data_IF_120589165904
#
_entry.id   IF_120589165904
#
_cell.length_a   1.000
_cell.length_b   1.000
_cell.length_c   1.000
_cell.angle_alpha   90.00
_cell.angle_beta   90.00
_cell.angle_gamma   90.00
#
_symmetry.space_group_name_H-M   'P 1'
#
loop_
_entity.id
_entity.type
_entity.pdbx_description
1 polymer ?
#
# COMPACT_ATOMS: atom_id res chain seq x y z
N UNK A 1 20.13 -20.19 -10.70
CA UNK A 1 19.19 -20.15 -9.81
C UNK A 1 18.94 -19.02 -9.76
N UNK A 2 17.19 -18.61 -9.86
CA UNK A 2 16.99 -17.26 -9.30
C UNK A 2 17.87 -16.90 -7.94
N UNK A 3 17.96 -15.55 -8.11
CA UNK A 3 18.35 -15.12 -6.54
C UNK A 3 17.14 -14.03 -5.82
N UNK A 4 16.12 -13.84 -6.32
CA UNK A 4 14.67 -13.19 -5.62
C UNK A 4 13.47 -13.99 -6.07
N UNK A 5 12.62 -14.34 -5.40
CA UNK A 5 11.07 -14.54 -5.80
C UNK A 5 10.45 -13.98 -7.05
N UNK A 6 10.59 -15.02 -7.81
CA UNK A 6 10.38 -14.31 -9.60
C UNK A 6 8.99 -14.18 -9.15
N UNK A 7 7.81 -13.68 -9.36
CA UNK A 7 6.14 -13.54 -9.88
C UNK A 7 6.38 -12.88 -11.22
N UNK A 8 7.33 -11.90 -11.66
CA UNK A 8 6.85 -11.04 -12.49
C UNK A 8 5.83 -10.11 -12.73
N UNK A 9 4.83 -10.45 -13.07
CA UNK A 9 3.68 -10.14 -12.72
C UNK A 9 2.72 -10.92 -12.25
N UNK A 10 2.99 -11.81 -12.07
CA UNK A 10 2.30 -13.51 -11.61
C UNK A 10 1.72 -12.89 -10.11
N UNK A 11 0.43 -13.19 -10.51
CA UNK A 11 -0.37 -12.86 -8.88
C UNK A 11 -0.90 -11.72 -8.51
N UNK A 12 -0.62 -10.59 -9.99
CA UNK A 12 -1.33 -9.02 -9.58
C UNK A 12 -2.65 -9.07 -9.99
N UNK A 13 -3.22 -8.14 -9.10
CA UNK A 13 -4.56 -8.11 -9.10
C UNK A 13 -4.91 -6.65 -9.30
N UNK A 14 -6.24 -6.35 -9.56
CA UNK A 14 -6.75 -4.87 -9.33
C UNK A 14 -6.22 -4.02 -9.98
N UNK A 15 -6.29 -2.97 -9.87
CA UNK A 15 -6.31 -1.72 -10.62
C UNK A 15 -4.40 -1.34 -11.24
N UNK A 16 -3.51 -2.23 -10.01
CA UNK A 16 -1.69 -2.05 -11.02
C UNK A 16 -2.29 -3.46 -12.53
N UNK A 17 -2.66 -4.21 -12.02
CA UNK A 17 -3.08 -5.07 -13.10
C UNK A 17 -3.43 -5.09 -14.60
N UNK A 18 -5.20 -4.02 -14.39
CA UNK A 18 -6.02 -3.20 -15.28
C UNK A 18 -5.16 -1.83 -16.03
N UNK A 19 -4.07 -1.57 -15.17
CA UNK A 19 -3.42 -0.59 -15.73
C UNK A 19 -2.27 -1.17 -16.67
N UNK A 20 -1.65 -2.72 -16.47
CA UNK A 20 -0.79 -3.30 -17.39
C UNK A 20 0.66 -3.36 -16.62
N UNK A 21 0.56 -2.85 -15.54
CA UNK A 21 1.75 -2.64 -14.87
C UNK A 21 2.93 -3.99 -15.02
N UNK A 22 3.89 -3.40 -15.27
CA UNK A 22 4.84 -4.52 -15.66
C UNK A 22 6.77 -4.31 -15.01
N UNK A 23 6.62 -3.63 -14.23
CA UNK A 23 7.75 -2.66 -13.58
C UNK A 23 8.77 -2.93 -14.36
N UNK A 24 9.99 -3.24 -13.95
CA UNK A 24 11.08 -3.78 -14.90
C UNK A 24 10.82 -5.11 -15.38
N UNK A 25 10.18 -5.94 -15.82
CA UNK A 25 9.99 -7.15 -16.37
C UNK A 25 10.54 -6.84 -18.13
N UNK A 26 11.59 -7.56 -18.08
CA UNK A 26 12.39 -7.90 -19.20
C UNK A 26 13.68 -6.81 -19.24
N UNK A 27 13.65 -6.38 -18.82
CA UNK A 27 14.76 -5.56 -18.40
C UNK A 27 15.81 -5.92 -17.78
N UNK A 28 16.90 -5.44 -17.34
CA UNK A 28 18.22 -5.76 -16.93
C UNK A 28 17.86 -6.01 -15.84
N UNK A 29 18.48 -7.22 -15.06
CA UNK A 29 18.71 -7.40 -13.38
C UNK A 29 19.72 -6.94 -12.98
N UNK A 30 19.39 -6.12 -11.95
CA UNK A 30 20.97 -6.05 -11.13
C UNK A 30 20.98 -5.92 -9.38
N UNK A 31 21.57 -6.69 -9.04
CA UNK A 31 21.66 -6.91 -7.49
C UNK A 31 22.55 -5.58 -7.00
N UNK A 32 21.76 -5.21 -5.51
CA UNK A 32 22.27 -3.90 -4.64
C UNK A 32 22.34 -4.43 -3.34
N UNK A 33 23.19 -3.97 -2.71
CA UNK A 33 23.98 -4.66 -1.27
C UNK A 33 24.33 -3.39 -0.46
N UNK A 34 23.94 -1.67 -1.29
CA UNK A 34 24.13 -0.48 -0.71
C UNK A 34 23.43 0.98 -1.20
N UNK A 35 23.31 1.46 -0.46
CA UNK A 35 22.35 2.82 -0.57
C UNK A 35 22.81 3.60 -1.95
N UNK A 36 23.98 3.57 -2.12
CA UNK A 36 24.77 4.11 -3.51
C UNK A 36 24.15 3.49 -4.66
N UNK A 37 24.09 2.15 -4.81
CA UNK A 37 24.09 1.15 -5.94
C UNK A 37 22.57 1.19 -6.11
N UNK A 38 21.63 1.43 -4.66
CA UNK A 38 20.42 1.50 -4.74
C UNK A 38 20.10 2.66 -5.26
N UNK A 39 20.22 3.60 -5.11
CA UNK A 39 20.15 5.09 -5.60
C UNK A 39 19.98 4.95 -6.57
N UNK A 40 21.50 4.44 -7.48
CA UNK A 40 22.00 4.53 -8.75
C UNK A 40 20.74 3.76 -10.11
N UNK A 41 20.30 2.43 -9.59
CA UNK A 41 19.37 1.59 -10.53
C UNK A 41 18.13 1.79 -10.34
N UNK A 42 17.62 2.70 -9.06
CA UNK A 42 15.99 2.88 -9.36
C UNK A 42 15.73 4.04 -9.71
N UNK A 43 16.35 5.11 -10.21
CA UNK A 43 16.15 6.08 -10.96
C UNK A 43 16.17 5.94 -12.11
N UNK A 44 16.19 6.95 -13.49
CA UNK A 44 15.78 6.85 -14.32
C UNK A 44 14.57 6.28 -15.08
N UNK A 45 14.55 5.84 -16.00
CA UNK A 45 13.69 5.46 -17.30
C UNK A 45 13.76 3.94 -17.91
N UNK A 46 15.18 3.48 -17.69
CA UNK A 46 15.58 2.46 -18.43
C UNK A 46 14.68 1.12 -17.42
N UNK A 47 14.57 0.07 -17.94
CA UNK A 47 13.79 -1.10 -17.46
C UNK A 47 14.89 -1.85 -16.84
N UNK A 48 14.29 -1.76 -15.27
CA UNK A 48 14.95 -2.34 -14.82
C UNK A 48 14.51 -3.17 -13.15
N UNK A 49 15.11 -4.46 -13.28
CA UNK A 49 14.53 -5.70 -11.59
C UNK A 49 15.84 -5.19 -10.89
N UNK A 50 16.09 -4.52 -9.89
CA UNK A 50 16.89 -4.38 -8.73
C UNK A 50 16.45 -5.33 -7.59
N UNK A 51 17.32 -6.01 -7.75
CA UNK A 51 17.49 -6.74 -5.84
C UNK A 51 18.41 -6.65 -4.97
N UNK A 52 17.51 -6.54 -4.19
CA UNK A 52 18.23 -5.77 -3.35
C UNK A 52 19.00 -7.47 -1.99
N UNK A 53 19.88 -7.24 -2.00
CA UNK A 53 20.49 -8.55 -1.66
C UNK A 53 21.20 -8.52 0.10
N UNK A 54 21.07 -7.43 0.25
CA UNK A 54 21.21 -7.18 1.78
C UNK A 54 20.36 -6.08 2.18
N UNK A 55 20.58 -6.24 3.70
CA UNK A 55 19.97 -5.21 3.98
C UNK A 55 21.05 -3.90 4.38
N UNK A 56 19.61 -2.79 4.16
CA UNK A 56 20.74 -1.54 3.80
C UNK A 56 20.11 -0.26 4.60
N UNK A 57 21.02 0.38 5.24
CA UNK A 57 20.52 1.45 6.29
C UNK A 57 21.06 2.38 6.05
N UNK A 58 20.44 3.38 6.59
CA UNK A 58 20.76 4.85 6.76
C UNK A 58 20.43 5.88 8.11
N UNK A 59 21.44 6.24 8.44
CA UNK A 59 21.68 6.98 9.94
C UNK A 59 20.61 7.48 10.36
N UNK A 60 19.52 8.46 8.85
CA UNK A 60 18.63 9.46 9.48
C UNK A 60 18.02 9.29 7.93
N UNK A 61 16.45 9.85 8.30
CA UNK A 61 15.90 9.59 7.06
C UNK A 61 16.36 9.99 5.64
N UNK A 62 16.48 9.32 4.69
CA UNK A 62 17.03 9.07 3.40
C UNK A 62 16.28 8.82 2.36
N UNK A 63 15.80 10.45 1.48
CA UNK A 63 14.95 9.92 0.13
C UNK A 63 15.44 8.90 -0.66
N UNK A 64 14.85 7.65 -1.13
CA UNK A 64 15.21 7.03 -2.98
C UNK A 64 14.40 7.48 -4.17
N UNK A 65 14.57 8.27 -4.19
CA UNK A 65 13.85 8.84 -5.30
C UNK A 65 13.54 7.55 -6.78
N UNK A 66 12.29 7.07 -6.74
CA UNK A 66 12.06 6.04 -7.50
C UNK A 66 11.48 6.85 -9.31
N UNK A 67 12.38 6.18 -10.24
CA UNK A 67 12.14 5.96 -11.33
C UNK A 67 11.23 5.31 -12.24
N UNK A 68 11.04 5.17 -13.53
CA UNK A 68 10.07 4.30 -14.37
C UNK A 68 10.80 3.02 -14.37
N UNK A 69 10.17 2.24 -14.89
CA UNK A 69 9.37 1.10 -15.75
C UNK A 69 11.10 0.37 -14.11
N UNK A 70 10.53 0.10 -13.25
CA UNK A 70 11.40 -0.52 -12.17
C UNK A 70 10.88 -1.65 -11.43
N UNK A 71 11.41 -2.72 -11.18
CA UNK A 71 10.81 -3.24 -10.01
C UNK A 71 12.46 -3.66 -8.79
N UNK A 72 11.51 -2.84 -7.89
CA UNK A 72 12.27 -3.45 -6.66
C UNK A 72 11.99 -4.40 -5.74
N UNK A 73 12.92 -5.50 -5.46
CA UNK A 73 12.56 -6.65 -4.85
C UNK A 73 13.12 -7.19 -3.90
N UNK A 74 13.16 -7.25 -2.85
CA UNK A 74 13.52 -8.02 -1.97
C UNK A 74 14.95 -9.81 -2.36
N UNK A 75 15.46 -10.10 -2.15
CA UNK A 75 15.81 -11.18 -2.82
C UNK A 75 15.30 -12.35 -1.86
N UNK A 76 15.26 -13.69 -1.56
CA UNK A 76 14.54 -14.40 -0.87
C UNK A 76 15.22 -14.75 0.14
N UNK A 77 15.77 -13.77 0.73
CA UNK A 77 16.07 -13.25 2.41
C UNK A 77 15.01 -12.06 2.80
N UNK A 78 14.42 -11.52 2.06
CA UNK A 78 13.49 -10.73 2.40
C UNK A 78 13.91 -9.44 3.04
N UNK A 79 14.79 -8.59 2.34
CA UNK A 79 15.82 -7.48 3.08
C UNK A 79 15.08 -6.53 3.43
N UNK A 80 15.79 -6.24 4.24
CA UNK A 80 15.39 -4.73 4.56
C UNK A 80 16.32 -3.61 4.43
N UNK A 81 14.90 -2.29 4.33
CA UNK A 81 15.41 -0.84 4.06
C UNK A 81 15.18 -0.22 5.45
N UNK A 82 16.29 0.43 6.09
CA UNK A 82 16.14 0.92 7.07
C UNK A 82 16.22 2.62 6.93
N UNK A 83 15.25 3.58 7.47
CA UNK A 83 15.41 4.82 7.40
C UNK A 83 15.59 5.33 6.07
N UNK A 84 15.07 4.61 4.92
CA UNK A 84 15.16 4.76 3.12
C UNK A 84 13.75 4.90 2.83
N UNK A 85 13.08 6.27 2.75
CA UNK A 85 11.88 6.80 2.40
C UNK A 85 11.97 6.70 0.90
N UNK A 86 10.97 5.74 0.34
CA UNK A 86 10.95 5.65 -1.31
C UNK A 86 9.57 6.58 -1.46
N UNK A 87 10.40 7.09 -3.03
CA UNK A 87 9.37 8.55 -3.05
C UNK A 87 9.27 8.75 -4.57
N UNK A 88 8.19 9.06 -5.10
CA UNK A 88 7.60 9.01 -6.29
C UNK A 88 8.17 10.46 -6.91
N UNK A 89 8.40 10.28 -8.04
CA UNK A 89 8.85 12.01 -8.94
C UNK A 89 7.82 12.39 -9.90
N UNK A 90 8.60 13.43 -10.67
CA UNK A 90 7.26 13.58 -11.18
C UNK A 90 7.35 13.04 -12.84
N UNK A 91 8.59 11.60 -13.03
CA UNK A 91 8.90 10.79 -14.06
C UNK A 91 9.02 9.05 -13.45
N UNK A 92 8.29 9.36 -12.41
CA UNK A 92 8.13 8.11 -11.89
C UNK A 92 6.78 7.38 -12.51
N UNK A 93 6.74 5.75 -12.98
CA UNK A 93 5.48 5.28 -13.35
C UNK A 93 5.81 3.91 -13.53
N UNK A 94 4.93 3.03 -13.73
CA UNK A 94 5.06 1.69 -13.58
C UNK A 94 5.89 1.04 -12.89
N UNK A 95 5.69 1.15 -11.78
CA UNK A 95 6.92 0.57 -10.53
C UNK A 95 6.45 -0.77 -9.87
N UNK A 96 7.32 -1.54 -9.90
CA UNK A 96 6.70 -2.66 -9.06
C UNK A 96 7.56 -2.62 -7.33
N UNK A 97 7.19 -2.79 -6.18
CA UNK A 97 7.75 -2.53 -4.88
C UNK A 97 7.38 -4.02 -4.55
N UNK A 98 8.23 -4.71 -4.36
CA UNK A 98 7.78 -6.55 -3.61
C UNK A 98 8.88 -7.30 -2.57
N UNK A 99 8.28 -7.74 -1.63
CA UNK A 99 8.84 -8.88 -0.90
C UNK A 99 10.22 -7.93 0.31
N UNK A 100 9.79 -7.19 0.79
CA UNK A 100 10.91 -6.05 1.05
C UNK A 100 10.39 -5.66 2.88
N UNK A 101 11.43 -5.73 3.54
CA UNK A 101 10.63 -5.13 4.88
C UNK A 101 11.24 -3.29 4.86
N UNK A 102 10.61 -2.39 5.25
CA UNK A 102 10.42 -1.15 5.23
C UNK A 102 10.70 -1.06 6.63
N UNK A 103 11.46 -0.04 7.08
CA UNK A 103 11.70 0.26 8.40
C UNK A 103 11.85 1.59 8.46
N UNK A 104 11.67 2.20 9.90
CA UNK A 104 12.43 3.52 10.63
C UNK A 104 12.37 3.80 11.85
N UNK A 105 13.78 4.41 12.19
CA UNK A 105 13.72 4.80 13.58
C UNK A 105 12.67 5.79 13.97
N UNK A 106 12.46 5.24 14.93
CA UNK A 106 11.19 5.88 16.30
C UNK A 106 11.21 7.45 15.99
N UNK A 107 12.67 8.10 16.04
CA UNK A 107 12.60 9.59 16.03
C UNK A 107 12.26 10.15 14.42
N UNK A 108 11.98 9.48 13.51
CA UNK A 108 11.46 9.82 12.57
C UNK A 108 9.91 9.79 12.31
N UNK A 109 9.58 10.81 12.68
CA UNK A 109 7.96 10.92 13.16
C UNK A 109 7.11 12.29 12.65
N UNK A 110 8.03 13.06 11.61
CA UNK A 110 6.98 14.35 11.85
C UNK A 110 6.11 14.16 10.47
N UNK A 111 5.07 15.07 9.92
CA UNK A 111 4.24 14.47 9.11
C UNK A 111 4.37 14.41 7.44
N UNK A 112 5.12 14.25 6.93
CA UNK A 112 5.82 14.43 6.11
C UNK A 112 7.02 12.99 5.76
N UNK A 113 7.03 12.12 6.61
CA UNK A 113 8.44 10.90 7.28
C UNK A 113 7.65 10.10 6.57
N UNK A 114 7.18 10.17 5.52
CA UNK A 114 6.07 8.71 4.67
C UNK A 114 7.04 7.73 4.20
N UNK A 115 6.75 6.42 4.50
CA UNK A 115 8.47 5.47 4.19
C UNK A 115 8.00 4.84 3.00
N UNK A 116 7.04 4.79 2.38
CA UNK A 116 6.42 4.42 1.06
C UNK A 116 5.61 6.23 0.56
N UNK A 117 5.93 6.95 -0.21
CA UNK A 117 5.16 8.28 -0.82
C UNK A 117 4.96 8.62 -2.47
N UNK A 118 3.52 7.96 -2.95
CA UNK A 118 3.28 7.77 -4.52
C UNK A 118 2.27 9.16 -4.88
N UNK A 119 3.33 9.85 -4.87
CA UNK A 119 2.13 11.22 -5.37
C UNK A 119 2.77 11.43 -6.66
N UNK A 120 2.91 11.03 -7.37
CA UNK A 120 3.05 10.82 -9.24
C UNK A 120 2.88 10.03 -10.11
N UNK A 121 2.25 9.65 -11.45
CA UNK A 121 2.88 9.00 -12.14
C UNK A 121 1.69 7.54 -11.84
N UNK A 122 1.64 6.57 -12.55
CA UNK A 122 0.90 5.60 -12.80
C UNK A 122 1.52 4.26 -12.70
N UNK A 123 0.60 3.32 -12.11
CA UNK A 123 0.96 1.99 -12.70
C UNK A 123 1.97 1.43 -10.94
N UNK A 124 1.16 1.64 -10.46
CA UNK A 124 2.15 0.76 -8.94
C UNK A 124 1.77 -0.53 -8.53
N UNK A 125 2.32 -1.38 -8.44
CA UNK A 125 2.21 -2.53 -7.44
C UNK A 125 2.67 -2.48 -6.30
N UNK A 126 2.53 -2.37 -4.97
CA UNK A 126 3.19 -2.77 -3.66
C UNK A 126 2.85 -3.87 -2.97
N UNK A 127 3.70 -4.99 -3.06
CA UNK A 127 3.36 -6.33 -2.88
C UNK A 127 4.52 -6.77 -1.54
N UNK A 128 3.64 -7.74 -1.00
CA UNK A 128 4.22 -8.48 0.06
C UNK A 128 5.41 -7.29 0.65
N UNK A 129 5.26 -6.57 0.75
CA UNK A 129 5.75 -4.99 1.64
C UNK A 129 5.68 -5.14 2.82
N UNK A 130 6.37 -5.55 4.45
CA UNK A 130 5.90 -5.39 5.13
C UNK A 130 6.97 -3.96 6.31
N UNK A 131 5.84 -3.81 6.90
CA UNK A 131 6.24 -2.54 7.62
C UNK A 131 6.32 -2.48 8.75
N UNK A 132 7.23 -2.98 9.72
CA UNK A 132 7.26 -3.76 10.97
C UNK A 132 6.78 -2.41 12.30
N UNK A 133 6.71 -0.91 11.97
CA UNK A 133 6.49 0.15 12.61
C UNK A 133 7.25 0.68 13.33
N UNK A 134 6.87 1.29 14.29
CA UNK A 134 7.58 1.33 15.46
C UNK A 134 6.55 1.58 17.07
N UNK A 135 7.24 1.40 17.85
CA UNK A 135 6.27 1.68 19.46
C UNK A 135 5.53 3.31 19.14
N UNK A 136 4.72 3.61 19.67
CA UNK A 136 3.60 4.95 19.84
C UNK A 136 3.08 4.38 21.11
N UNK A 137 2.43 6.17 21.55
CA UNK A 137 1.62 6.53 22.47
C UNK A 137 0.43 6.77 21.74
N UNK A 138 -0.88 6.72 21.65
CA UNK A 138 -1.73 7.20 21.48
C UNK A 138 -1.81 8.94 21.65
N UNK A 139 -0.83 9.57 22.03
CA UNK A 139 -0.89 10.89 23.56
C UNK A 139 0.86 11.37 22.42
N UNK A 140 1.53 10.33 21.45
CA UNK A 140 2.34 10.62 21.11
C UNK A 140 1.93 11.36 20.01
N UNK A 141 2.61 12.96 19.48
CA UNK A 141 2.50 14.06 18.68
C UNK A 141 3.33 12.72 17.30
N UNK A 142 3.66 12.08 16.99
CA UNK A 142 3.88 11.13 16.13
C UNK A 142 3.23 11.45 14.66
N UNK A 143 3.48 11.79 13.76
CA UNK A 143 2.68 12.35 12.53
C UNK A 143 2.75 11.72 11.12
N UNK A 144 3.92 10.56 11.54
CA UNK A 144 4.74 9.89 10.49
C UNK A 144 3.45 8.95 9.89
N UNK A 145 3.77 8.18 8.52
CA UNK A 145 2.64 7.51 7.69
C UNK A 145 3.77 6.43 6.91
N UNK A 146 2.55 5.15 7.15
CA UNK A 146 3.85 4.39 6.67
C UNK A 146 3.74 4.14 4.82
N UNK A 147 2.46 4.44 4.36
CA UNK A 147 2.67 5.06 3.24
C UNK A 147 1.14 5.49 2.34
N UNK A 148 1.62 6.46 1.49
CA UNK A 148 0.72 7.54 0.88
C UNK A 148 0.96 7.25 -0.77
N UNK A 149 -0.92 7.18 -1.10
CA UNK A 149 -0.88 7.26 -2.13
C UNK A 149 -1.97 8.61 -2.46
N UNK A 150 -1.40 9.72 -3.47
CA UNK A 150 -2.60 10.32 -3.67
C UNK A 150 -1.81 11.76 -4.49
N UNK A 151 -2.47 12.62 -4.88
CA UNK A 151 -2.35 13.72 -5.82
C UNK A 151 -2.91 13.27 -7.30
N UNK A 152 -2.54 12.74 -8.51
CA UNK A 152 -2.86 12.13 -9.18
C UNK A 152 -2.13 10.85 -9.40
N UNK A 153 -1.33 9.88 -8.74
CA UNK A 153 -1.25 8.75 -8.67
C UNK A 153 -2.52 8.01 -8.64
N UNK A 154 -2.23 6.98 -9.97
CA UNK A 154 -3.15 6.14 -10.54
C UNK A 154 -3.13 4.86 -10.85
N UNK A 155 -4.00 3.95 -10.79
CA UNK A 155 -3.67 2.36 -11.13
C UNK A 155 -2.95 1.68 -10.18
N UNK A 156 -3.44 1.76 -8.97
CA UNK A 156 -2.18 1.34 -7.59
C UNK A 156 -3.15 -0.03 -7.08
N UNK A 157 -1.80 -1.28 -6.97
CA UNK A 157 -2.60 -2.07 -5.89
C UNK A 157 -1.99 -1.91 -5.00
N UNK A 158 -2.20 -2.42 -3.74
CA UNK A 158 -1.43 -2.94 -2.39
C UNK A 158 -1.81 -4.14 -2.16
N UNK A 159 -1.13 -5.22 -1.88
CA UNK A 159 -1.38 -6.47 -1.86
C UNK A 159 -0.56 -7.34 -1.16
N UNK A 160 -1.49 -8.14 -0.25
CA UNK A 160 -0.07 -9.20 0.80
C UNK A 160 0.51 -8.35 1.49
N UNK A 161 0.43 -7.00 2.13
CA UNK A 161 1.45 -6.27 2.73
C UNK A 161 0.84 -6.39 4.05
N UNK A 162 2.15 -5.98 4.69
CA UNK A 162 1.70 -6.18 6.52
C UNK A 162 2.14 -4.47 7.31
N UNK A 163 1.52 -4.31 7.99
CA UNK A 163 1.64 -3.10 8.77
C UNK A 163 1.44 -3.41 10.00
N UNK A 164 2.27 -2.79 10.61
CA UNK A 164 2.47 -2.95 11.98
C UNK A 164 2.41 -2.07 13.15
N UNK A 165 2.32 -2.05 14.20
CA UNK A 165 2.72 -1.07 15.46
C UNK A 165 3.23 -0.29 15.08
N UNK A 166 1.94 1.07 14.88
CA UNK A 166 2.33 2.08 14.66
C UNK A 166 1.29 2.94 14.60
N UNK A 167 1.20 4.19 15.05
CA UNK A 167 0.06 5.09 15.26
C UNK A 167 -0.41 5.51 13.94
N UNK A 168 -0.25 5.91 12.72
CA UNK A 168 -1.21 6.51 11.59
C UNK A 168 -0.53 5.61 10.62
N UNK A 169 -1.57 4.55 10.35
CA UNK A 169 -1.83 3.43 8.72
C UNK A 169 -1.39 4.51 7.24
N UNK A 170 -2.33 4.37 6.59
CA UNK A 170 -2.64 4.74 4.89
C UNK A 170 -3.37 6.23 5.14
N UNK A 171 -2.53 7.24 4.14
CA UNK A 171 -3.29 8.45 3.24
C UNK A 171 -3.64 7.82 2.26
N UNK A 172 -4.91 7.76 1.41
CA UNK A 172 -5.37 7.30 0.29
C UNK A 172 -6.14 8.14 -0.31
N UNK A 173 -5.60 9.14 -1.61
CA UNK A 173 -6.23 10.10 -2.19
C UNK A 173 -6.31 11.46 -1.43
N UNK A 174 -5.50 11.99 -1.51
CA UNK A 174 -4.85 13.58 -1.06
C UNK A 174 -4.86 14.71 -2.01
N UNK A 175 -4.98 16.10 -1.80
CA UNK A 175 -4.05 16.20 -0.87
C UNK A 175 -5.07 16.47 0.87
N UNK A 176 -6.47 17.25 0.59
CA UNK A 176 -7.20 17.67 1.31
C UNK A 176 -8.75 17.64 0.94
N UNK A 177 -9.68 18.14 1.94
CA UNK A 177 -10.98 17.86 1.87
C UNK A 177 -11.57 19.61 1.40
N UNK A 178 -11.19 20.55 0.70
CA UNK A 178 -11.73 21.31 0.16
C UNK A 178 -11.88 20.92 -1.41
N UNK A 179 -13.39 22.39 -1.30
CA UNK A 179 -13.78 22.00 -3.10
C UNK A 179 -12.50 22.11 -4.02
N UNK A 180 -11.89 23.42 -3.90
CA UNK A 180 -10.62 23.09 -5.18
C UNK A 180 -9.49 21.54 -5.20
N UNK A 181 -9.40 21.11 -3.92
CA UNK A 181 -8.83 19.93 -4.40
C UNK A 181 -9.72 18.88 -4.38
N UNK A 182 -10.96 18.85 -4.09
CA UNK A 182 -11.73 18.04 -5.10
C UNK A 182 -11.99 17.86 -6.62
N UNK A 183 -12.49 19.28 -6.79
CA UNK A 183 -12.37 19.74 -8.10
C UNK A 183 -10.90 18.95 -9.05
N UNK A 184 -9.76 19.23 -8.13
CA UNK A 184 -8.86 18.49 -8.74
C UNK A 184 -8.02 17.54 -9.02
N UNK A 185 -8.50 17.01 -8.14
CA UNK A 185 -8.35 15.15 -7.46
C UNK A 185 -9.27 14.33 -7.99
N UNK A 186 -10.54 14.49 -8.33
CA UNK A 186 -11.29 13.90 -8.60
C UNK A 186 -11.38 12.64 -9.75
N UNK A 187 -11.41 11.31 -8.88
CA UNK A 187 -11.75 10.18 -9.52
C UNK A 187 -10.24 9.51 -9.43
N UNK A 188 -9.22 10.02 -8.58
CA UNK A 188 -7.98 9.75 -8.29
C UNK A 188 -7.60 9.47 -6.89
N UNK A 189 -6.97 8.30 -6.48
CA UNK A 189 -6.17 7.14 -7.43
C UNK A 189 -7.60 6.23 -7.68
N UNK A 190 -7.49 5.01 -8.82
CA UNK A 190 -8.28 4.36 -8.70
C UNK A 190 -7.18 3.05 -8.25
N UNK A 191 -7.41 2.87 -6.85
CA UNK A 191 -6.63 1.81 -5.61
C UNK A 191 -6.97 0.85 -5.70
N UNK A 192 -6.73 -0.53 -5.84
CA UNK A 192 -7.21 -1.50 -4.87
C UNK A 192 -6.31 -1.89 -3.58
N UNK A 193 -7.17 -2.45 -2.63
CA UNK A 193 -6.03 -3.22 -1.67
C UNK A 193 -6.69 -4.47 -1.35
N UNK A 194 -5.26 -5.56 -1.33
CA UNK A 194 -6.36 -6.93 -1.37
C UNK A 194 -5.43 -8.04 -0.56
N UNK A 195 -5.46 -8.76 0.60
CA UNK A 195 -5.19 -9.57 1.33
C UNK A 195 -3.81 -9.07 2.35
N UNK A 196 -3.99 -8.01 2.67
CA UNK A 196 -3.20 -6.91 3.66
C UNK A 196 -3.51 -7.22 5.08
N UNK A 197 -2.46 -7.18 6.14
CA UNK A 197 -2.82 -7.26 7.04
C UNK A 197 -2.67 -6.31 7.72
N UNK A 198 -3.52 -5.43 8.95
CA UNK A 198 -3.02 -4.56 9.64
C UNK A 198 -3.22 -5.09 10.99
N UNK A 199 -1.92 -5.02 12.41
CA UNK A 199 -1.67 -5.63 13.30
C UNK A 199 -1.24 -4.42 14.21
N UNK A 200 -2.41 -3.72 15.32
CA UNK A 200 -1.96 -2.99 15.63
C UNK A 200 -1.08 -1.62 15.04
N UNK A 201 -2.08 -1.21 14.05
CA UNK A 201 -2.25 0.29 13.51
C UNK A 201 -3.46 1.08 14.08
N UNK A 202 -3.03 2.02 14.65
CA UNK A 202 -3.67 2.44 15.83
C UNK A 202 -5.25 3.37 14.88
N UNK A 203 -4.64 3.53 13.91
CA UNK A 203 -5.93 4.63 12.87
C UNK A 203 -5.25 4.52 11.49
N UNK A 204 -6.22 4.62 10.65
CA UNK A 204 -6.33 4.60 9.16
C UNK A 204 -5.95 3.04 8.46
N UNK A 205 -6.21 2.42 9.29
CA UNK A 205 -6.10 0.45 9.05
C UNK A 205 -7.16 0.07 8.64
N UNK A 206 -7.62 0.09 7.06
CA UNK A 206 -6.83 0.49 5.64
C UNK A 206 -6.66 1.52 5.67
N UNK A 207 -7.16 2.49 5.74
CA UNK A 207 -6.88 3.89 5.60
C UNK A 207 -7.81 5.17 5.69
N UNK A 208 -7.27 6.35 5.11
CA UNK A 208 -8.08 7.66 5.40
C UNK A 208 -8.47 7.60 3.71
N UNK A 209 -9.14 7.74 3.11
CA UNK A 209 -9.35 7.71 1.53
C UNK A 209 -10.37 9.19 1.10
N UNK A 210 -10.08 9.64 0.05
CA UNK A 210 -10.49 10.88 -0.46
C UNK A 210 -10.84 10.82 -2.13
N UNK A 211 -11.22 11.38 -2.66
CA UNK A 211 -11.43 11.42 -4.23
C UNK A 211 -11.41 10.52 -4.88
N UNK A 212 -10.87 9.35 -4.90
CA UNK A 212 -10.71 8.03 -5.52
C UNK A 212 -11.75 7.15 -5.63
N UNK A 213 -11.76 6.26 -6.60
CA UNK A 213 -12.19 4.38 -6.61
C UNK A 213 -10.84 3.68 -5.81
N UNK A 214 -11.75 3.13 -4.92
CA UNK A 214 -10.98 2.29 -3.80
C UNK A 214 -11.91 1.24 -3.87
N UNK A 215 -11.16 0.01 -4.43
CA UNK A 215 -11.48 -1.35 -4.20
C UNK A 215 -10.75 -2.42 -3.17
N UNK A 216 -11.23 -2.42 -1.74
CA UNK A 216 -10.47 -2.98 -0.87
C UNK A 216 -11.77 -4.27 -0.12
N UNK A 217 -10.73 -5.28 -0.39
CA UNK A 217 -11.11 -6.83 -0.09
C UNK A 217 -10.42 -7.95 0.31
N UNK A 218 -11.01 -8.46 0.65
CA UNK A 218 -9.93 -9.58 1.68
C UNK A 218 -8.68 -9.44 2.77
N UNK A 219 -9.00 -8.21 3.23
CA UNK A 219 -7.83 -7.48 4.27
C UNK A 219 -7.97 -7.99 5.61
N UNK A 220 -7.16 -7.85 6.30
CA UNK A 220 -7.66 -8.23 7.92
C UNK A 220 -6.76 -6.67 8.48
N UNK A 221 -7.92 -6.56 9.73
CA UNK A 221 -7.11 -6.00 10.56
C UNK A 221 -7.85 -5.95 12.01
N UNK A 222 -6.55 -5.79 12.88
CA UNK A 222 -6.64 -6.80 14.29
C UNK A 222 -6.13 -5.38 15.02
N UNK A 223 -6.47 -5.06 16.03
CA UNK A 223 -6.18 -4.15 16.92
C UNK A 223 -5.78 -2.99 16.53
N UNK A 224 -7.10 -1.99 16.28
CA UNK A 224 -6.79 -0.67 15.97
C UNK A 224 -8.16 0.11 16.46
N UNK A 225 -7.74 1.31 16.78
CA UNK A 225 -8.87 2.35 17.04
C UNK A 225 -9.83 2.88 16.26
N UNK A 226 -9.07 2.63 14.72
CA UNK A 226 -9.89 3.13 13.69
C UNK A 226 -9.63 2.49 12.52
N UNK A 227 -10.16 2.03 11.62
CA UNK A 227 -9.81 1.37 10.12
C UNK A 227 -10.34 2.06 9.34
N UNK A 228 -11.34 2.57 8.69
CA UNK A 228 -11.83 3.15 7.76
C UNK A 228 -11.88 4.48 8.01
N UNK A 229 -11.82 5.60 6.91
CA UNK A 229 -12.17 6.92 7.33
C UNK A 229 -12.17 7.02 5.68
N UNK A 230 -13.60 7.91 6.28
CA UNK A 230 -14.53 8.53 4.23
C UNK A 230 -14.13 9.64 4.47
N UNK A 231 -13.47 10.28 3.74
CA UNK A 231 -13.61 11.76 3.50
C UNK A 231 -14.15 11.79 1.90
N UNK A 232 -13.58 13.20 1.52
CA UNK A 232 -14.48 14.53 0.61
C UNK A 232 -14.07 13.36 -0.91
N UNK A 233 -15.36 12.90 -1.53
CA UNK A 233 -15.29 12.48 -2.84
C UNK A 233 -14.96 10.94 -2.65
N UNK A 234 -14.32 10.39 -2.21
CA UNK A 234 -13.99 8.54 -1.86
C UNK A 234 -14.82 8.54 -2.11
N UNK A 235 -14.66 7.27 -3.21
CA UNK A 235 -15.60 6.09 -3.51
C UNK A 235 -15.25 4.95 -3.39
N UNK A 236 -15.86 4.29 -2.52
CA UNK A 236 -15.65 3.11 -1.34
C UNK A 236 -16.29 1.79 -1.79
N UNK A 237 -15.76 0.38 -2.67
CA UNK A 237 -16.02 -0.80 -2.49
C UNK A 237 -15.43 -1.49 -1.61
N UNK A 238 -16.08 -1.94 -0.58
CA UNK A 238 -15.54 -2.91 0.42
C UNK A 238 -16.01 -4.29 0.42
N UNK A 239 -14.67 -4.84 0.36
CA UNK A 239 -15.53 -6.99 0.62
C UNK A 239 -14.98 -7.73 1.37
N UNK A 240 -15.43 -8.60 2.25
CA UNK A 240 -14.97 -9.14 2.50
C UNK A 240 -14.32 -9.44 3.98
N UNK A 241 -13.73 -8.17 4.32
CA UNK A 241 -12.64 -7.68 4.78
C UNK A 241 -12.93 -8.47 6.42
N UNK A 242 -11.50 -8.78 7.52
CA UNK A 242 -12.33 -9.55 8.37
C UNK A 242 -11.25 -8.22 9.40
N UNK A 243 -12.11 -8.06 10.51
CA UNK A 243 -11.93 -6.47 11.39
C UNK A 243 -12.21 -7.68 13.00
N UNK A 244 -10.84 -7.17 14.24
CA UNK A 244 -10.83 -8.05 14.92
C UNK A 244 -10.24 -6.81 15.72
N UNK A 245 -10.59 -7.07 17.27
CA UNK A 245 -10.16 -6.17 18.29
C UNK A 245 -10.22 -4.57 17.77
N UNK A 246 -11.28 -4.09 17.06
CA UNK A 246 -11.01 -2.67 16.53
C UNK A 246 -12.51 -1.95 16.67
N UNK A 247 -12.13 -0.80 17.54
CA UNK A 247 -13.10 -0.08 18.20
C UNK A 247 -14.40 0.50 17.27
N UNK A 248 -13.33 1.53 16.45
CA UNK A 248 -14.12 2.08 15.08
C UNK A 248 -14.24 1.26 13.40
N UNK A 249 -15.07 0.87 12.91
CA UNK A 249 -14.93 0.35 11.96
C UNK A 249 -14.95 1.42 11.11
N UNK A 250 -15.27 2.46 10.86
CA UNK A 250 -16.15 3.44 10.25
C UNK A 250 -16.11 4.82 11.08
N UNK A 251 -15.10 5.70 10.10
CA UNK A 251 -15.28 7.50 10.59
C UNK A 251 -16.06 7.77 8.76
N UNK A 252 -17.07 7.94 9.06
CA UNK A 252 -17.60 8.73 7.83
C UNK A 252 -18.00 10.14 8.10
N UNK A 253 -17.28 10.62 7.28
CA UNK A 253 -17.78 12.25 7.38
C UNK A 253 -19.02 12.69 6.33
N UNK A 254 -19.64 11.64 5.76
CA UNK A 254 -21.03 11.83 5.36
C UNK A 254 -20.82 12.68 4.05
N UNK A 255 -19.81 12.63 3.42
CA UNK A 255 -18.98 13.42 2.10
C UNK A 255 -18.60 12.73 1.04
N UNK A 256 -18.48 11.36 1.30
CA UNK A 256 -18.16 10.49 0.30
C UNK A 256 -19.09 9.29 -0.32
N UNK A 257 -19.12 7.93 -0.71
CA UNK A 257 -19.74 7.02 -1.09
C UNK A 257 -19.20 5.87 -0.50
N UNK A 258 -19.52 4.80 0.03
CA UNK A 258 -19.24 3.58 0.42
C UNK A 258 -20.20 2.06 0.23
N UNK A 259 -19.90 1.25 -0.01
CA UNK A 259 -20.77 -0.09 -0.31
C UNK A 259 -19.33 -1.09 0.72
N UNK A 260 -20.33 -1.76 1.55
CA UNK A 260 -19.46 -2.91 2.17
C UNK A 260 -20.49 -4.87 1.89
N UNK A 261 -20.11 -5.37 1.24
CA UNK A 261 -20.51 -6.66 0.97
C UNK A 261 -19.33 -8.12 2.00
N UNK A 262 -20.56 -8.39 2.75
CA UNK A 262 -19.86 -9.91 3.24
C UNK A 262 -18.25 -9.24 3.74
N UNK A 263 -18.49 -7.98 4.83
CA UNK A 263 -17.03 -8.06 5.74
C UNK A 263 -17.64 -8.66 7.26
N UNK A 264 -16.75 -8.98 8.07
CA UNK A 264 -16.90 -9.63 9.28
C UNK A 264 -15.76 -8.93 10.42
N UNK A 265 -16.78 -8.33 11.80
CA UNK A 265 -18.32 -8.19 11.45
C UNK A 265 -18.74 -7.47 10.37
N UNK A 266 -19.88 -7.19 10.09
CA UNK A 266 -20.49 -6.37 9.60
C UNK A 266 -20.61 -4.82 9.69
N UNK A 267 -20.28 -4.14 8.79
CA UNK A 267 -20.14 -2.61 8.87
C UNK A 267 -21.35 -2.10 9.24
N UNK A 268 -20.99 -0.92 10.58
CA UNK A 268 -21.96 -0.35 10.54
C UNK A 268 -21.68 1.08 10.98
N UNK A 269 -23.12 2.39 10.86
CA UNK A 269 -22.82 3.74 11.40
C UNK A 269 -21.98 4.52 9.96
N UNK A 270 -22.77 3.47 8.77
CA UNK A 270 -22.48 4.32 7.58
C UNK A 270 -23.47 5.69 7.50
N UNK A 271 -22.69 6.80 6.87
CA UNK A 271 -23.52 8.08 6.65
C UNK A 271 -24.00 8.42 5.47
N UNK A 272 -22.86 8.08 4.50
CA UNK A 272 -22.47 8.66 2.90
C UNK A 272 -23.15 7.40 2.13
N UNK A 273 -24.08 7.86 0.81
CA UNK A 273 -24.36 7.46 0.29
C UNK A 273 -23.57 5.84 -0.22
N UNK A 274 -24.46 4.61 -1.11
CA UNK A 274 -23.64 4.04 -1.61
C UNK A 274 -22.63 4.04 -2.58
N UNK A 275 -21.65 3.42 -3.09
CA UNK A 275 -21.19 3.55 -4.14
C UNK A 275 -21.71 3.12 -5.50
N UNK A 276 -21.33 4.57 -6.39
CA UNK A 276 -21.56 4.59 -7.45
C UNK A 276 -20.62 3.58 -8.71
N UNK A 277 -20.03 2.83 -8.41
CA UNK A 277 -19.14 2.13 -9.16
C UNK A 277 -19.09 0.95 -8.01
N UNK A 278 -18.83 -0.25 -9.40
CA UNK A 278 -18.63 -1.83 -8.70
C UNK A 278 -16.52 -2.00 -9.66
N UNK A 279 -15.75 -2.76 -8.84
CA UNK A 279 -14.97 -2.96 -9.28
C UNK A 279 -14.73 -3.97 -10.80
N UNK A 280 -15.33 -4.76 -10.58
CA UNK A 280 -16.23 -5.66 -12.02
C UNK A 280 -16.41 -5.07 -13.20
N UNK A 281 -16.15 -3.79 -13.63
CA UNK A 281 -16.46 -2.67 -14.16
C UNK A 281 -15.01 -2.40 -14.70
N UNK A 282 -14.20 -2.73 -14.19
CA UNK A 282 -12.69 -2.39 -14.76
C UNK A 282 -11.96 -3.66 -14.69
N UNK A 283 -11.78 -4.51 -14.05
CA UNK A 283 -11.22 -6.02 -14.13
C UNK A 283 -12.20 -6.87 -13.02
N UNK A 284 -11.41 -8.31 -13.51
CA UNK A 284 -11.95 -9.66 -13.09
C UNK A 284 -11.41 -9.99 -11.59
N UNK A 285 -11.96 -9.92 -10.56
CA UNK A 285 -11.22 -10.65 -9.50
C UNK A 285 -11.63 -11.57 -8.70
N UNK A 286 -10.79 -12.56 -7.92
CA UNK A 286 -11.95 -13.51 -6.91
C UNK A 286 -11.69 -13.38 -5.69
N UNK A 287 -12.67 -13.18 -4.69
CA UNK A 287 -13.00 -13.08 -3.36
C UNK A 287 -12.89 -14.10 -2.82
N UNK A 288 -12.37 -14.10 -1.39
CA UNK A 288 -12.49 -14.91 -0.73
C UNK A 288 -13.28 -14.56 0.56
N UNK A 289 -14.41 -15.74 1.20
CA UNK A 289 -15.29 -15.60 2.48
C UNK A 289 -13.67 -14.83 3.43
N UNK A 290 -14.66 -13.80 4.08
CA UNK A 290 -13.28 -12.96 5.26
C UNK A 290 -12.90 -14.01 6.23
N UNK A 291 -13.24 -15.24 6.77
CA UNK A 291 -12.79 -15.93 7.85
C UNK A 291 -11.27 -16.37 6.76
N UNK A 292 -11.66 -17.19 5.75
CA UNK A 292 -10.96 -17.73 4.60
C UNK A 292 -9.43 -17.00 4.29
N UNK A 293 -10.07 -15.53 4.02
CA UNK A 293 -9.11 -14.71 3.70
C UNK A 293 -8.15 -14.00 4.75
N UNK A 294 -8.86 -13.95 5.98
CA UNK A 294 -7.67 -13.95 6.98
C UNK A 294 -6.68 -14.68 7.31
N UNK A 295 -7.29 -16.16 7.22
CA UNK A 295 -6.59 -16.91 7.90
C UNK A 295 -5.00 -17.49 6.49
N UNK A 296 -5.73 -17.19 5.45
CA UNK A 296 -4.40 -16.92 4.48
C UNK A 296 -3.45 -15.94 4.18
N UNK A 297 -4.13 -14.76 4.63
CA UNK A 297 -3.43 -13.12 4.72
C UNK A 297 -2.54 -13.39 6.15
N UNK A 298 -2.83 -13.63 7.34
CA UNK A 298 -2.31 -14.42 8.62
C UNK A 298 -0.77 -15.06 8.27
N UNK A 299 -1.23 -15.93 7.14
CA UNK A 299 -0.35 -17.12 7.03
C UNK A 299 1.04 -16.82 5.93
N UNK A 300 0.81 -15.75 4.93
CA UNK A 300 1.34 -15.37 3.69
C UNK A 300 1.64 -14.26 3.54
N UNK A 301 1.31 -13.26 4.16
CA UNK A 301 1.20 -11.52 3.74
C UNK A 301 2.79 -10.81 4.74
N UNK A 302 3.50 -10.19 3.76
CA UNK A 302 4.10 -9.47 4.72
C UNK A 302 5.76 -10.08 3.71
N UNK A 303 6.87 -10.07 3.96
CA UNK A 303 8.08 -10.32 3.30
C UNK A 303 8.51 -11.30 3.65
N UNK A 304 9.43 -11.94 3.16
CA UNK A 304 9.48 -13.34 3.51
C UNK A 304 10.39 -14.07 2.67
N UNK A 305 10.99 -15.19 3.52
CA UNK A 305 12.05 -16.15 2.82
C UNK A 305 11.57 -16.93 1.72
N UNK A 306 12.04 -17.38 0.45
CA UNK A 306 10.79 -18.08 -0.33
C UNK A 306 10.01 -17.49 -1.09
N UNK A 307 8.97 -19.01 -1.82
CA UNK A 307 8.14 -18.11 -2.88
C UNK A 307 6.93 -17.38 -2.28
N UNK A 308 6.63 -16.54 -3.01
CA UNK A 308 5.03 -15.57 -2.43
C UNK A 308 3.86 -16.56 -2.74
N UNK A 309 3.17 -15.89 -2.03
CA UNK A 309 1.59 -16.70 -1.69
C UNK A 309 0.77 -15.45 -2.33
N UNK A 310 -0.13 -15.94 -3.10
CA UNK A 310 -0.83 -14.60 -3.47
C UNK A 310 -1.99 -14.96 -2.99
N UNK A 311 -3.08 -13.96 -2.71
CA UNK A 311 -4.64 -13.70 -2.26
C UNK A 311 -5.68 -14.56 -3.65
N UNK A 312 -5.24 -13.71 -4.54
CA UNK A 312 -6.24 -14.05 -5.91
C UNK A 312 -5.43 -15.55 -6.42
#
# INVERSE_FOLDING_TARGET
MAIYPTSGTSGMVGFAAAGKTTGGTGGTIVTVKTLADLQKHIGGSDRKIVVVAANISASKKTIVSLGANKTLVGSFAANTLTNLHLKATASSSNVILQNLTIAHSAGIKGNDDIQIYLNYGNRYWVDHVTFPGHAYSSKDGALDKLLYVGAKADYVTISNCVFKNHLYGLILGQPADDDTTAKNYKGYPHLTMVGNVFDNVNVRAPGLMRHGYFHVYNNTVNKANLAFTIAKGANIYSEANAFSSVAGILDDKANGKFTDVGSVPTVTGQKSGKATWTPSSNYKYNKRAAAAAKALALKSAGARNGALTFMA
#
